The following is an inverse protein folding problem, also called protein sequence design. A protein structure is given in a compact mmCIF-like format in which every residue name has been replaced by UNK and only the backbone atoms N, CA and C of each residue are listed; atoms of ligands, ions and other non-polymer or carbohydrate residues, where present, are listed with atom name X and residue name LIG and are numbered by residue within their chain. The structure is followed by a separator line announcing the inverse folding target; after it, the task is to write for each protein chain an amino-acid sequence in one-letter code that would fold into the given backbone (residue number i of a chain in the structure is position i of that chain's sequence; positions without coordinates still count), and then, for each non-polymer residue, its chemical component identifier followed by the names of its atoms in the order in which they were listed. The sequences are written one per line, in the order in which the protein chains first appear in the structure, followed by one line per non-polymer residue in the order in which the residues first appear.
data_IF_181127563896
#
_entry.id   IF_181127563896
#
_cell.length_a   1.000
_cell.length_b   1.000
_cell.length_c   1.000
_cell.angle_alpha   90.00
_cell.angle_beta   90.00
_cell.angle_gamma   90.00
#
_symmetry.space_group_name_H-M   'P 1'
#
loop_
_entity.id
_entity.type
_entity.pdbx_description
1 polymer ?
#
# COMPACT_ATOMS: atom_id res chain seq x y z
N UNK A 1 17.01 4.84 -7.32
CA UNK A 1 15.63 4.90 -6.70
C UNK A 1 15.19 3.28 -6.16
N UNK A 2 15.24 2.78 -6.55
CA UNK A 2 14.64 1.12 -6.12
C UNK A 2 15.33 0.97 -4.55
N UNK A 3 16.88 1.14 -4.78
CA UNK A 3 17.84 0.85 -3.36
C UNK A 3 16.91 1.63 -2.19
N UNK A 4 16.76 2.86 -2.43
CA UNK A 4 16.25 3.65 -1.27
C UNK A 4 14.68 3.00 -0.94
N UNK A 5 13.94 2.62 -1.58
CA UNK A 5 12.82 2.10 -1.18
C UNK A 5 13.01 0.94 -0.27
N UNK A 6 13.55 -0.08 -0.80
CA UNK A 6 13.77 -1.84 -0.42
C UNK A 6 14.57 -1.52 0.99
N UNK A 7 15.55 -0.82 1.20
CA UNK A 7 16.04 -0.20 2.16
C UNK A 7 15.34 0.48 3.22
N UNK A 8 14.41 1.08 3.10
CA UNK A 8 13.15 2.13 3.61
C UNK A 8 11.99 0.92 4.09
N UNK A 9 11.71 0.22 2.95
CA UNK A 9 11.04 -0.86 3.45
C UNK A 9 11.21 -2.41 4.49
N UNK A 10 12.72 -2.62 4.40
CA UNK A 10 12.77 -3.41 5.28
C UNK A 10 12.77 -3.36 6.69
N UNK A 11 11.98 -2.02 7.38
CA UNK A 11 12.01 -1.83 8.68
C UNK A 11 10.26 -1.72 8.82
N UNK A 12 9.49 -1.83 7.88
CA UNK A 12 8.14 -1.40 8.09
C UNK A 12 7.33 -2.62 8.24
N UNK A 13 6.09 -2.23 8.99
CA UNK A 13 5.91 -3.63 9.39
C UNK A 13 4.41 -3.69 8.52
N UNK A 14 3.92 -2.37 7.52
CA UNK A 14 3.01 -2.81 6.88
C UNK A 14 2.97 -1.54 5.80
N UNK A 15 2.39 -1.65 4.32
CA UNK A 15 2.74 -1.16 3.47
C UNK A 15 1.45 -0.32 2.60
N UNK A 16 1.31 0.62 2.29
CA UNK A 16 0.39 1.36 1.57
C UNK A 16 0.41 1.66 -0.15
N UNK A 17 -0.34 0.84 -0.84
CA UNK A 17 -0.17 0.69 -2.17
C UNK A 17 -0.62 1.65 -2.95
N UNK A 18 -0.37 2.91 -3.30
CA UNK A 18 -1.25 4.08 -3.80
C UNK A 18 -1.36 3.68 -5.15
N UNK A 19 -2.26 4.01 -5.80
CA UNK A 19 -2.32 3.38 -7.34
C UNK A 19 -2.82 4.90 -8.20
N UNK A 20 -3.11 5.60 -9.29
CA UNK A 20 -3.31 7.08 -9.58
C UNK A 20 -4.84 6.51 -10.29
N UNK A 21 -6.32 6.69 -9.68
CA UNK A 21 -7.21 6.54 -10.54
C UNK A 21 -7.53 6.82 -12.10
N UNK A 22 -6.71 8.30 -12.52
CA UNK A 22 -6.70 8.98 -13.50
C UNK A 22 -5.63 8.16 -14.77
N UNK A 23 -4.96 7.02 -14.08
CA UNK A 23 -4.12 6.20 -14.90
C UNK A 23 -4.50 4.90 -14.71
N UNK A 24 -3.88 4.13 -16.17
CA UNK A 24 -4.00 2.39 -16.37
C UNK A 24 -3.11 1.64 -15.55
N UNK A 25 -4.06 0.60 -14.96
CA UNK A 25 -3.07 -0.33 -14.05
C UNK A 25 -2.91 -1.49 -14.68
N UNK A 26 -2.16 -1.88 -14.90
CA UNK A 26 -0.75 -1.78 -13.74
C UNK A 26 0.02 -1.29 -14.54
N UNK A 27 0.78 0.01 -14.07
CA UNK A 27 1.86 0.85 -14.19
C UNK A 27 3.49 -0.05 -14.29
N UNK A 28 4.25 0.24 -14.36
CA UNK A 28 5.61 -0.28 -14.18
C UNK A 28 6.11 -0.48 -13.06
N UNK A 29 6.06 1.27 -12.24
CA UNK A 29 6.04 1.06 -10.74
C UNK A 29 5.39 0.41 -9.72
N UNK A 30 3.71 0.51 -9.65
CA UNK A 30 3.49 -0.48 -8.98
C UNK A 30 3.59 -2.22 -9.15
N UNK A 31 4.10 -2.48 -10.39
CA UNK A 31 4.51 -4.05 -10.46
C UNK A 31 5.64 -3.91 -9.26
N UNK A 32 6.91 -3.12 -9.86
CA UNK A 32 7.65 -2.95 -9.07
C UNK A 32 7.87 -2.95 -7.77
N UNK A 33 6.58 -2.14 -7.03
CA UNK A 33 6.48 -1.59 -5.51
C UNK A 33 6.20 -3.31 -5.03
N UNK A 34 4.87 -3.70 -5.96
CA UNK A 34 4.23 -4.90 -5.29
C UNK A 34 5.69 -6.40 -5.50
N UNK A 35 6.35 -6.36 -6.18
CA UNK A 35 7.03 -7.35 -6.33
C UNK A 35 8.32 -6.94 -4.59
N UNK A 36 8.78 -5.88 -4.54
CA UNK A 36 9.11 -5.64 -3.64
C UNK A 36 8.79 -5.94 -2.24
N UNK A 37 7.58 -5.57 -1.81
CA UNK A 37 6.69 -6.08 -0.99
C UNK A 37 6.46 -7.42 -0.63
N UNK A 38 6.28 -8.13 -1.98
CA UNK A 38 6.74 -9.60 -1.69
C UNK A 38 7.59 -10.18 -1.68
N UNK A 39 9.17 -9.51 -1.70
CA UNK A 39 10.29 -10.42 -1.00
C UNK A 39 10.55 -10.02 0.33
N UNK A 40 9.81 -8.72 0.90
CA UNK A 40 9.92 -8.37 2.08
C UNK A 40 8.94 -8.84 3.19
N UNK A 41 7.67 -9.64 2.89
CA UNK A 41 6.98 -10.69 3.09
C UNK A 41 5.81 -10.07 4.25
N UNK A 42 5.75 -8.31 3.58
CA UNK A 42 5.12 -8.21 4.02
C UNK A 42 3.28 -8.31 4.55
N UNK A 43 2.79 -8.75 5.38
CA UNK A 43 1.62 -9.13 5.32
C UNK A 43 0.49 -8.08 5.66
N UNK A 44 0.48 -6.76 6.23
CA UNK A 44 -0.31 -5.84 6.16
C UNK A 44 0.03 -4.47 4.71
N UNK A 45 -1.41 -4.85 4.05
CA UNK A 45 -1.49 -4.21 2.77
C UNK A 45 -2.63 -3.64 2.94
N UNK A 46 -2.27 -2.71 2.26
CA UNK A 46 -3.59 -2.13 1.97
C UNK A 46 -3.38 -0.97 1.03
N UNK A 47 -4.35 -0.84 -0.45
CA UNK A 47 -4.28 -0.26 -1.75
C UNK A 47 -5.43 0.26 -1.65
N UNK A 48 -4.47 1.67 -1.93
CA UNK A 48 -5.00 3.11 -1.86
C UNK A 48 -5.23 3.98 -3.59
N UNK A 49 -6.48 3.63 -4.19
CA UNK A 49 -7.12 4.29 -5.35
C UNK A 49 -7.09 5.86 -5.10
N UNK A 50 -6.12 6.48 -5.44
CA UNK A 50 -5.82 8.17 -5.13
C UNK A 50 -6.37 8.88 -6.48
N UNK A 51 -6.80 9.96 -6.11
CA UNK A 51 -7.31 10.61 -7.37
C UNK A 51 -9.01 10.42 -8.28
N UNK A 52 -9.65 9.90 -7.41
CA UNK A 52 -11.08 9.34 -7.85
C UNK A 52 -11.98 10.76 -8.08
N UNK A 53 -11.59 11.68 -7.31
CA UNK A 53 -11.68 13.14 -8.00
C UNK A 53 -11.38 13.72 -9.46
N UNK A 54 -10.93 13.24 -9.95
CA UNK A 54 -10.58 13.22 -11.42
C UNK A 54 -10.81 12.45 -12.66
N UNK A 55 -11.90 11.63 -12.06
CA UNK A 55 -12.28 10.20 -13.14
C UNK A 55 -13.78 10.01 -12.81
N UNK A 56 -14.92 9.29 -13.71
CA UNK A 56 -15.95 9.31 -13.21
C UNK A 56 -16.15 7.60 -12.71
N UNK A 57 -17.07 7.41 -12.13
CA UNK A 57 -17.36 6.54 -11.43
C UNK A 57 -17.27 5.34 -12.04
N UNK A 58 -17.63 4.95 -13.50
CA UNK A 58 -17.22 3.84 -14.57
C UNK A 58 -15.92 3.58 -14.63
N UNK A 59 -15.35 4.46 -14.71
CA UNK A 59 -13.70 4.67 -14.80
C UNK A 59 -12.73 3.97 -13.55
N UNK A 60 -13.30 4.49 -12.18
CA UNK A 60 -13.00 4.30 -11.04
C UNK A 60 -13.23 2.53 -11.18
N UNK A 61 -14.42 1.93 -11.28
CA UNK A 61 -14.75 0.55 -11.39
C UNK A 61 -14.01 -0.38 -12.06
N UNK A 62 -13.50 0.47 -12.96
CA UNK A 62 -13.23 -0.49 -14.26
C UNK A 62 -11.48 -0.62 -13.81
N UNK A 63 -11.29 0.19 -13.30
CA UNK A 63 -9.61 0.06 -12.66
C UNK A 63 -9.64 -0.53 -11.44
N UNK A 64 -10.63 -0.14 -10.64
CA UNK A 64 -10.72 -1.24 -9.18
C UNK A 64 -10.56 -2.64 -9.46
N UNK A 65 -11.71 -3.02 -11.07
CA UNK A 65 -11.51 -4.44 -11.53
C UNK A 65 -10.16 -4.97 -12.53
N UNK A 66 -9.38 -4.20 -12.52
CA UNK A 66 -7.65 -3.94 -12.93
C UNK A 66 -7.01 -4.21 -12.12
N UNK A 67 -7.46 -3.60 -10.88
CA UNK A 67 -6.10 -3.64 -9.75
C UNK A 67 -6.63 -5.23 -9.37
N UNK A 68 -7.86 -6.03 -8.87
CA UNK A 68 -8.45 -6.99 -8.21
C UNK A 68 -7.53 -7.88 -9.46
N UNK A 69 -7.71 -7.64 -10.21
CA UNK A 69 -7.04 -8.84 -11.40
C UNK A 69 -5.24 -8.87 -10.83
N UNK A 70 -4.76 -7.41 -10.91
CA UNK A 70 -3.18 -7.26 -10.82
C UNK A 70 -3.33 -8.24 -9.60
N UNK A 71 -3.63 -8.20 -8.48
CA UNK A 71 -3.55 -8.55 -7.30
C UNK A 71 -3.53 -10.07 -6.86
N UNK A 72 -4.07 -10.32 -7.95
CA UNK A 72 -4.33 -11.99 -7.89
C UNK A 72 -3.09 -12.69 -8.11
N UNK A 73 -3.39 -13.70 -6.66
CA UNK A 73 -1.86 -14.52 -6.63
C UNK A 73 -0.65 -13.82 -6.15
N UNK A 74 -0.72 -12.85 -5.55
CA UNK A 74 0.40 -11.98 -4.94
C UNK A 74 0.33 -12.41 -3.60
N UNK A 75 1.15 -11.43 -2.78
CA UNK A 75 1.00 -11.41 -1.54
C UNK A 75 -0.18 -10.13 -0.85
N UNK A 76 -0.79 -9.32 -2.19
CA UNK A 76 -1.56 -8.64 -1.71
C UNK A 76 -3.04 -9.04 -2.11
N UNK A 77 -3.34 -10.19 -2.53
CA UNK A 77 -4.25 -10.84 -2.53
C UNK A 77 -5.43 -11.08 -1.54
N UNK A 78 -6.30 -10.19 -1.78
CA UNK A 78 -7.84 -9.84 -0.80
C UNK A 78 -7.34 -8.88 0.20
N UNK A 79 -5.92 -7.87 -0.38
CA UNK A 79 -5.74 -6.44 0.44
C UNK A 79 -7.15 -5.65 -0.14
N UNK A 80 -7.62 -4.89 1.01
CA UNK A 80 -8.83 -3.94 0.93
C UNK A 80 -8.07 -2.88 -0.16
N UNK A 81 -8.89 -2.60 -0.63
CA UNK A 81 -8.96 -1.24 -1.91
C UNK A 81 -9.93 0.23 -1.62
N UNK A 82 -9.52 0.98 -0.93
CA UNK A 82 -9.65 2.09 -0.40
C UNK A 82 -9.80 3.12 -1.65
N UNK A 83 -10.74 3.84 -2.35
CA UNK A 83 -10.90 4.96 -3.18
C UNK A 83 -11.22 6.07 -2.16
N UNK A 84 -9.94 7.07 -2.41
CA UNK A 84 -9.84 8.41 -1.68
C UNK A 84 -9.54 9.07 -3.13
N UNK A 85 -9.88 10.43 -2.33
CA UNK A 85 -9.56 11.78 -3.01
C UNK A 85 -8.73 12.50 -1.89
N UNK A 86 -7.30 12.54 -2.19
CA UNK A 86 -5.91 12.96 -1.26
C UNK A 86 -6.04 14.44 -0.98
N UNK A 87 -6.73 15.16 -2.20
CA UNK A 87 -6.66 16.55 -2.59
C UNK A 87 -8.09 17.52 -2.16
N UNK A 88 -9.54 16.53 -1.98
CA UNK A 88 -10.72 17.02 -1.49
C UNK A 88 -10.52 16.42 -0.13
N UNK A 89 -9.87 15.29 0.53
CA UNK A 89 -9.74 14.68 1.75
C UNK A 89 -10.74 13.84 1.57
N UNK A 90 -11.45 13.22 0.63
CA UNK A 90 -12.43 12.11 0.67
C UNK A 90 -11.93 10.95 0.95
N UNK A 91 -12.61 10.52 2.21
CA UNK A 91 -12.43 8.76 2.70
C UNK A 91 -10.82 8.49 3.27
N UNK A 92 -10.40 9.74 3.37
CA UNK A 92 -9.12 9.72 4.77
C UNK A 92 -9.65 8.94 6.49
N UNK A 93 -10.39 9.24 6.58
CA UNK A 93 -11.41 8.98 7.36
C UNK A 93 -11.03 7.32 7.85
N UNK A 94 -11.87 6.27 6.76
CA UNK A 94 -12.18 5.25 6.33
C UNK A 94 -10.59 4.98 6.40
N UNK A 95 -9.70 5.43 5.54
CA UNK A 95 -8.44 4.82 5.97
C UNK A 95 -7.48 5.10 7.42
N UNK A 96 -7.90 6.25 8.14
CA UNK A 96 -7.63 6.30 9.61
C UNK A 96 -8.06 5.31 10.43
N UNK A 97 -9.56 4.85 10.48
CA UNK A 97 -9.66 3.84 10.85
C UNK A 97 -9.75 2.42 10.72
N UNK A 98 -9.12 2.00 8.67
CA UNK A 98 -8.58 0.65 9.23
C UNK A 98 -7.61 0.58 9.68
N UNK A 99 -6.51 2.01 9.21
CA UNK A 99 -5.51 1.53 9.71
C UNK A 99 -4.96 1.42 11.67
N UNK A 100 -6.17 1.75 11.68
CA UNK A 100 -6.39 1.97 13.78
C UNK A 100 -6.77 0.51 13.97
N UNK A 101 -7.62 -0.15 13.49
CA UNK A 101 -8.34 -1.59 13.66
C UNK A 101 -7.66 -2.76 13.32
N UNK A 102 -7.22 -2.74 12.13
CA UNK A 102 -6.40 -3.34 10.92
C UNK A 102 -5.17 -4.47 10.94
N UNK A 103 -4.35 -3.00 11.45
CA UNK A 103 -2.52 -3.27 11.69
C UNK A 103 -2.45 -3.36 13.14
N UNK A 104 -2.29 -4.39 13.95
CA UNK A 104 -1.53 -4.56 15.13
C UNK A 104 -0.54 -3.79 14.85
N UNK A 105 -0.13 -3.12 16.37
CA UNK A 105 1.50 -3.27 16.86
C UNK A 105 1.90 -4.26 16.96
N UNK A 106 3.07 -4.50 15.89
CA UNK A 106 3.67 -5.88 16.64
C UNK A 106 4.16 -5.68 17.70
N UNK A 107 4.52 -7.16 18.28
CA UNK A 107 4.80 -7.69 19.49
C UNK A 107 6.33 -7.56 19.49
N UNK A 108 7.05 -6.79 20.08
CA UNK A 108 8.31 -6.23 20.37
C UNK A 108 9.04 -6.69 21.84
N UNK A 109 10.31 -7.88 21.36
CA UNK A 109 11.03 -8.53 22.42
C UNK A 109 11.91 -7.38 22.90
N UNK A 110 11.01 -6.64 24.30
CA UNK A 110 12.17 -5.81 25.03
C UNK A 110 13.44 -6.72 25.91
N UNK A 111 13.47 -8.08 25.74
CA UNK A 111 14.84 -8.50 26.36
C UNK A 111 15.38 -8.99 25.68
N UNK A 112 15.42 -8.62 24.27
CA UNK A 112 16.51 -9.31 23.00
C UNK A 112 17.49 -7.67 23.18
N UNK A 113 18.82 -8.44 22.96
CA UNK A 113 20.01 -7.03 22.78
C UNK A 113 19.35 -6.26 22.00
N UNK A 114 19.36 -4.94 22.39
CA UNK A 114 19.20 -3.64 21.40
C UNK A 114 19.44 -3.76 20.09
N UNK A 115 18.92 -3.49 18.56
CA UNK A 115 19.62 -3.71 17.68
C UNK A 115 18.63 -2.22 17.00
N UNK A 116 19.16 -1.44 16.40
CA UNK A 116 19.19 -0.22 15.43
C UNK A 116 19.21 -0.15 14.27
N UNK A 117 18.58 -0.28 13.83
CA UNK A 117 18.86 0.28 11.33
C UNK A 117 18.69 1.16 11.48
N UNK A 118 20.57 1.95 10.86
CA UNK A 118 20.10 3.33 10.79
C UNK A 118 19.93 2.99 9.14
N UNK A 119 18.76 3.88 8.79
CA UNK A 119 18.19 3.94 7.71
C UNK A 119 18.73 5.38 6.70
N UNK A 120 18.70 6.73 7.82
CA UNK A 120 19.07 7.89 7.01
C UNK A 120 19.61 8.77 7.87
N UNK A 121 20.75 9.18 7.61
CA UNK A 121 21.57 10.42 8.80
C UNK A 121 21.20 11.58 8.60
#
# INVERSE_FOLDING_TARGET
LMATMLNGAAVMDAALLLIAGNEFCPQPQTSEHLAAIEIMKLKHIIILQNKIDLVKENVALEQHQQIIKFIQGTVAEGAPIIPISAQLKYNIEVVCEYLCRKIPTPERNFMAPPHLIVIRS
#
